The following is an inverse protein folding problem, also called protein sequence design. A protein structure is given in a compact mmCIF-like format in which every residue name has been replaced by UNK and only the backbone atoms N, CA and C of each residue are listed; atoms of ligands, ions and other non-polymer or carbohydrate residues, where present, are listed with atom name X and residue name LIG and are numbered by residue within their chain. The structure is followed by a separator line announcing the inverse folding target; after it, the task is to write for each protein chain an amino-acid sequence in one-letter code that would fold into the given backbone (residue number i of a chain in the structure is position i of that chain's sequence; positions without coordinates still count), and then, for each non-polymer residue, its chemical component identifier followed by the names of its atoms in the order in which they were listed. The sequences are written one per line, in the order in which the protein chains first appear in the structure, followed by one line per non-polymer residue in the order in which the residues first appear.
data_IF_798649781045
#
_entry.id   IF_798649781045
#
_cell.length_a   1.000
_cell.length_b   1.000
_cell.length_c   1.000
_cell.angle_alpha   90.00
_cell.angle_beta   90.00
_cell.angle_gamma   90.00
#
_symmetry.space_group_name_H-M   'P 1'
#
loop_
_entity.id
_entity.type
_entity.pdbx_description
1 polymer ?
#
# COMPACT_ATOMS: atom_id res chain seq x y z
N UNK A 1 3.70 -16.13 -12.34
CA UNK A 1 3.47 -15.59 -13.28
C UNK A 1 3.59 -14.75 -13.86
N UNK A 2 4.24 -14.74 -15.44
CA UNK A 2 4.48 -13.62 -16.01
C UNK A 2 3.22 -12.17 -15.59
N UNK A 3 4.06 -11.25 -16.00
CA UNK A 3 2.56 -10.30 -16.00
C UNK A 3 2.81 -9.64 -17.51
N UNK A 4 1.10 -9.39 -17.65
CA UNK A 4 0.57 -8.57 -18.73
C UNK A 4 1.20 -7.69 -19.29
N UNK A 5 1.13 -7.15 -20.57
CA UNK A 5 2.08 -5.49 -20.95
C UNK A 5 1.26 -4.52 -20.17
N UNK A 6 0.51 -4.41 -20.04
CA UNK A 6 0.05 -3.27 -19.04
C UNK A 6 0.42 -3.00 -17.39
N UNK A 7 0.39 -4.63 -16.78
CA UNK A 7 0.74 -4.78 -16.03
C UNK A 7 2.56 -4.21 -15.84
N UNK A 8 3.42 -4.56 -16.81
CA UNK A 8 4.81 -4.36 -16.90
C UNK A 8 4.85 -2.73 -17.01
N UNK A 9 4.25 -2.35 -17.89
CA UNK A 9 4.07 -0.57 -17.73
C UNK A 9 3.78 0.11 -16.72
N UNK A 10 2.87 -0.58 -15.94
CA UNK A 10 2.62 0.17 -14.05
C UNK A 10 4.14 -0.26 -13.44
N UNK A 11 4.60 -1.16 -13.30
CA UNK A 11 5.30 -1.60 -12.67
C UNK A 11 6.61 -0.67 -13.24
N UNK A 12 7.00 -0.70 -14.39
CA UNK A 12 8.40 0.33 -14.80
C UNK A 12 7.78 1.77 -13.97
N UNK A 13 6.45 2.33 -14.51
CA UNK A 13 6.66 3.21 -14.23
C UNK A 13 6.52 3.29 -12.56
N UNK A 14 6.38 2.54 -11.72
CA UNK A 14 6.74 2.55 -10.19
C UNK A 14 8.07 2.26 -9.72
N UNK A 15 8.86 2.14 -10.90
CA UNK A 15 10.05 2.23 -10.19
C UNK A 15 10.78 3.68 -10.56
N UNK A 16 10.39 4.59 -11.76
CA UNK A 16 10.47 5.47 -12.18
C UNK A 16 10.15 6.67 -11.67
N UNK A 17 9.26 6.37 -10.22
CA UNK A 17 8.80 7.72 -9.53
C UNK A 17 8.85 7.29 -8.02
N UNK A 18 9.04 8.15 -7.14
CA UNK A 18 8.54 7.73 -5.56
C UNK A 18 7.06 7.77 -4.95
N UNK A 19 6.25 8.47 -5.98
CA UNK A 19 5.03 8.75 -5.63
C UNK A 19 3.80 8.70 -7.36
N UNK A 20 2.82 8.23 -7.16
CA UNK A 20 2.26 8.29 -8.26
C UNK A 20 0.62 7.67 -8.07
N UNK A 21 -0.17 7.91 -8.58
CA UNK A 21 -1.27 7.16 -8.75
C UNK A 21 -1.56 6.04 -10.01
N UNK A 22 -1.78 4.59 -10.06
CA UNK A 22 -2.53 3.59 -10.70
C UNK A 22 -3.58 3.40 -11.29
N UNK A 23 -4.30 4.12 -12.09
CA UNK A 23 -5.56 3.95 -12.29
C UNK A 23 -5.98 2.31 -13.24
N UNK A 24 -6.06 1.61 -12.56
CA UNK A 24 -6.21 -0.07 -12.75
C UNK A 24 -7.82 -0.40 -13.28
N UNK A 25 -8.49 -1.48 -13.75
CA UNK A 25 -10.16 -1.28 -13.61
C UNK A 25 -9.85 -2.61 -12.36
N UNK A 26 -11.36 -3.21 -12.10
CA UNK A 26 -10.84 -4.73 -11.05
C UNK A 26 -10.84 -5.49 -11.75
N UNK A 27 -10.24 -6.50 -11.81
CA UNK A 27 -9.42 -7.65 -12.01
C UNK A 27 -8.02 -7.13 -13.36
N UNK A 28 -7.75 -5.68 -13.47
CA UNK A 28 -6.83 -5.59 -13.96
C UNK A 28 -5.30 -6.15 -13.57
N UNK A 29 -5.42 -7.04 -12.40
CA UNK A 29 -4.37 -7.28 -11.93
C UNK A 29 -3.28 -6.74 -11.16
N UNK A 30 -3.84 -5.25 -10.49
CA UNK A 30 -3.33 -4.67 -9.32
C UNK A 30 -2.44 -5.16 -8.81
N UNK A 31 -2.85 -6.60 -7.97
CA UNK A 31 -2.18 -7.06 -7.06
C UNK A 31 -0.64 -7.31 -7.60
N UNK A 32 -1.02 -8.16 -8.63
CA UNK A 32 0.37 -8.47 -8.99
C UNK A 32 1.49 -7.42 -9.48
N UNK A 33 0.62 -5.50 -10.07
CA UNK A 33 1.70 -4.89 -9.51
C UNK A 33 2.01 -4.39 -8.80
N UNK A 34 1.77 -4.78 -7.67
CA UNK A 34 2.14 -4.20 -6.21
C UNK A 34 3.44 -6.07 -5.66
N UNK A 35 2.95 -6.75 -6.07
CA UNK A 35 3.43 -7.77 -5.50
C UNK A 35 4.66 -7.62 -6.30
N UNK A 36 5.32 -7.44 -7.70
CA UNK A 36 6.35 -7.48 -8.43
C UNK A 36 6.98 -6.19 -7.97
N UNK A 37 6.73 -5.52 -7.66
CA UNK A 37 7.23 -4.19 -7.06
C UNK A 37 7.81 -4.77 -6.08
N UNK A 38 6.95 -5.18 -5.22
CA UNK A 38 7.84 -5.18 -3.87
C UNK A 38 8.64 -6.09 -4.00
N UNK A 39 8.59 -7.54 -4.66
CA UNK A 39 9.63 -8.31 -4.93
C UNK A 39 10.92 -7.75 -5.55
N UNK A 40 10.98 -6.43 -6.72
CA UNK A 40 12.01 -6.07 -7.23
C UNK A 40 12.66 -5.23 -5.64
N UNK A 41 11.92 -4.64 -4.60
CA UNK A 41 12.29 -3.57 -4.00
C UNK A 41 13.34 -4.61 -3.04
N UNK A 42 12.96 -5.72 -2.39
CA UNK A 42 13.06 -6.68 -1.42
C UNK A 42 14.64 -7.04 -1.89
N UNK A 43 14.39 -7.51 -3.34
CA UNK A 43 16.09 -7.90 -3.56
C UNK A 43 17.29 -6.66 -3.88
N UNK A 44 16.16 -5.20 -3.72
CA UNK A 44 17.48 -3.84 -4.32
C UNK A 44 18.06 -3.51 -3.01
N UNK A 45 17.65 -4.08 -1.76
CA UNK A 45 17.70 -2.94 -1.12
C UNK A 45 17.77 -4.19 0.18
N UNK A 46 18.48 -4.13 1.78
CA UNK A 46 18.85 -4.82 2.52
C UNK A 46 17.46 -4.08 4.00
N UNK A 47 16.65 -5.45 4.10
CA UNK A 47 15.67 -5.53 5.67
C UNK A 47 14.88 -3.79 4.80
N UNK A 48 14.29 -4.36 4.47
CA UNK A 48 12.95 -3.18 4.12
C UNK A 48 11.66 -3.53 4.85
N UNK A 49 10.94 -2.43 4.59
CA UNK A 49 9.12 -2.75 5.29
C UNK A 49 8.58 -1.80 4.32
N UNK A 50 7.34 -2.74 3.95
CA UNK A 50 6.30 -2.31 2.89
C UNK A 50 5.08 -2.53 3.99
N UNK A 51 4.50 -1.37 3.87
CA UNK A 51 2.99 -1.27 4.48
C UNK A 51 2.01 -1.65 2.68
N UNK A 52 1.31 -2.54 2.81
CA UNK A 52 -0.22 -2.73 2.29
C UNK A 52 -1.11 -2.31 3.05
N UNK A 53 -2.30 -1.75 2.30
CA UNK A 53 -3.70 -0.81 3.15
C UNK A 53 -4.14 -1.31 2.08
N UNK A 54 -5.89 -1.97 3.16
CA UNK A 54 -6.70 -2.19 2.18
C UNK A 54 -7.98 -1.68 2.98
N UNK A 55 -9.43 -1.70 2.21
CA UNK A 55 -10.48 -1.36 2.27
C UNK A 55 -10.82 -1.74 3.77
N UNK A 56 -10.60 -3.05 3.96
CA UNK A 56 -11.29 -3.68 4.69
C UNK A 56 -10.74 -5.12 5.14
N UNK A 57 -11.18 -5.73 6.18
CA UNK A 57 -9.89 -6.67 6.67
C UNK A 57 -9.94 -8.14 5.55
N UNK A 58 -11.21 -8.56 4.97
CA UNK A 58 -11.33 -9.40 3.97
C UNK A 58 -10.08 -9.05 2.82
N UNK A 59 -10.57 -7.98 2.66
CA UNK A 59 -9.57 -7.90 1.37
C UNK A 59 -7.91 -7.72 2.18
N UNK A 60 -7.52 -7.30 2.72
CA UNK A 60 -6.30 -7.09 4.04
C UNK A 60 -5.73 -9.02 3.84
N UNK A 61 -6.56 -9.59 4.53
CA UNK A 61 -6.19 -11.25 4.15
C UNK A 61 -6.02 -11.92 2.89
N UNK A 62 -6.87 -11.07 1.54
CA UNK A 62 -6.70 -11.77 0.45
C UNK A 62 -5.30 -11.49 -0.02
N UNK A 63 -4.77 -10.16 0.47
CA UNK A 63 -3.75 -9.19 -0.62
C UNK A 63 -2.71 -10.10 0.46
N UNK A 64 -2.74 -10.58 1.56
CA UNK A 64 -1.65 -10.69 2.46
C UNK A 64 -1.23 -12.23 1.96
N UNK A 65 -2.36 -13.13 1.27
CA UNK A 65 -2.44 -14.73 0.73
C UNK A 65 -1.87 -14.46 -0.82
N UNK A 66 -2.26 -13.91 -1.07
CA UNK A 66 -1.75 -13.61 -2.29
C UNK A 66 0.02 -13.36 -2.60
N UNK A 67 0.10 -12.22 -1.92
CA UNK A 67 1.32 -12.18 -1.66
C UNK A 67 2.46 -12.49 -1.13
N UNK A 68 2.13 -13.92 -0.10
CA UNK A 68 2.61 -14.82 0.32
C UNK A 68 2.91 -15.98 -0.60
N UNK A 69 2.02 -16.19 -1.59
CA UNK A 69 2.04 -17.34 -2.51
C UNK A 69 3.77 -16.75 -3.25
N UNK A 70 4.22 -15.36 -3.62
CA UNK A 70 4.79 -15.38 -4.47
C UNK A 70 6.29 -14.77 -3.49
N UNK A 71 6.21 -14.16 -2.65
CA UNK A 71 7.41 -14.02 -2.07
C UNK A 71 7.97 -14.76 -0.72
N UNK A 72 9.03 -14.70 -0.49
CA UNK A 72 9.90 -16.16 0.08
C UNK A 72 10.71 -14.97 1.31
N UNK A 73 11.14 -15.22 2.00
CA UNK A 73 11.70 -14.38 3.47
C UNK A 73 11.55 -13.53 3.43
N UNK A 74 9.96 -12.95 3.83
CA UNK A 74 9.49 -11.69 4.47
C UNK A 74 8.58 -12.38 5.29
N UNK A 75 8.86 -11.35 6.82
CA UNK A 75 8.23 -11.48 7.74
C UNK A 75 6.85 -10.88 7.53
N UNK A 76 5.41 -11.21 8.37
CA UNK A 76 4.24 -10.60 8.19
C UNK A 76 3.84 -10.18 9.41
N UNK A 77 2.86 -9.23 9.34
CA UNK A 77 2.09 -8.52 10.34
C UNK A 77 1.06 -8.18 9.85
N UNK A 78 -0.64 -8.42 10.60
CA UNK A 78 -1.35 -7.69 10.56
C UNK A 78 -1.84 -6.98 11.48
N UNK A 79 -2.29 -5.47 10.95
CA UNK A 79 -2.74 -4.42 11.66
C UNK A 79 -4.47 -3.88 11.54
N UNK A 80 -4.99 -5.25 12.52
CA UNK A 80 -6.64 -4.65 11.91
C UNK A 80 -7.11 -5.52 13.49
N UNK A 81 -8.29 -5.58 13.69
CA UNK A 81 -9.05 -5.99 15.06
C UNK A 81 -9.59 -7.33 14.22
N UNK A 82 -9.48 -8.03 13.04
CA UNK A 82 -10.18 -9.12 12.73
C UNK A 82 -9.01 -10.37 12.89
N UNK A 83 -9.78 -12.07 12.87
CA UNK A 83 -8.84 -12.82 13.32
C UNK A 83 -8.14 -12.99 11.84
N UNK A 84 -6.95 -13.36 11.97
CA UNK A 84 -6.15 -14.26 11.18
C UNK A 84 -5.15 -15.23 11.50
N UNK A 85 -4.43 -15.73 10.72
CA UNK A 85 -3.25 -16.83 10.59
C UNK A 85 -2.24 -16.40 11.01
N UNK A 86 -1.82 -14.92 11.16
CA UNK A 86 -0.74 -14.58 10.93
C UNK A 86 -0.83 -13.45 12.62
N UNK A 87 0.71 -13.59 12.60
CA UNK A 87 0.74 -12.51 13.91
C UNK A 87 -0.24 -10.82 13.19
N UNK A 88 -0.85 -10.61 15.10
CA UNK A 88 -1.52 -9.60 14.73
C UNK A 88 -1.66 -8.53 15.98
N UNK A 89 -1.81 -7.15 15.74
CA UNK A 89 -1.83 -6.35 16.86
C UNK A 89 -2.39 -5.36 16.31
N UNK A 90 -3.22 -4.14 17.28
CA UNK A 90 -3.63 -2.62 17.30
C UNK A 90 -2.78 -1.81 18.18
N UNK A 91 -2.23 -3.16 18.89
CA UNK A 91 -1.62 -2.32 20.07
C UNK A 91 -0.23 -1.66 19.64
N UNK A 92 0.02 -0.14 19.26
CA UNK A 92 0.78 0.58 19.42
C UNK A 92 2.53 0.15 19.67
N UNK A 93 2.60 -0.70 21.11
CA UNK A 93 3.90 -1.13 21.70
C UNK A 93 4.16 -2.21 20.83
N UNK A 94 3.03 -2.84 20.32
CA UNK A 94 3.07 -4.40 19.37
C UNK A 94 3.97 -4.24 18.10
N UNK A 95 3.55 -3.15 17.72
CA UNK A 95 3.92 -2.66 16.14
C UNK A 95 5.14 -2.43 15.94
N UNK A 96 5.68 -1.58 17.00
CA UNK A 96 6.87 -0.59 17.39
C UNK A 96 8.00 -2.02 17.61
N UNK A 97 7.69 -2.74 18.75
CA UNK A 97 8.06 -3.85 19.54
C UNK A 97 8.18 -5.09 18.01
N UNK A 98 7.74 -5.81 17.52
CA UNK A 98 7.61 -6.32 16.32
C UNK A 98 8.44 -5.58 15.06
N UNK A 99 8.40 -4.50 14.71
CA UNK A 99 9.49 -3.80 13.71
C UNK A 99 10.58 -4.10 14.37
N UNK A 100 10.91 -3.70 14.97
CA UNK A 100 12.04 -3.15 15.97
C UNK A 100 13.19 -4.46 16.30
N UNK A 101 12.46 -5.54 16.37
CA UNK A 101 12.80 -7.00 16.93
C UNK A 101 13.26 -8.00 15.70
N UNK A 102 12.18 -7.63 14.47
CA UNK A 102 12.20 -8.17 13.54
C UNK A 102 13.22 -7.87 12.63
N UNK A 103 13.80 -8.73 12.01
CA UNK A 103 15.04 -8.65 10.86
C UNK A 103 15.03 -9.31 9.51
N UNK A 104 15.31 -8.38 8.54
CA UNK A 104 15.00 -8.86 7.32
C UNK A 104 14.01 -8.18 6.77
N UNK A 105 13.18 -8.62 5.48
CA UNK A 105 12.74 -7.94 5.03
C UNK A 105 11.21 -7.88 5.62
N UNK A 106 9.99 -7.33 5.98
CA UNK A 106 9.15 -7.08 6.79
C UNK A 106 7.49 -6.78 5.63
N UNK A 107 6.07 -7.19 5.71
CA UNK A 107 5.43 -6.30 5.42
C UNK A 107 4.04 -6.40 6.47
N UNK A 108 3.92 -4.67 6.74
CA UNK A 108 2.17 -5.09 7.31
C UNK A 108 1.32 -4.67 6.51
N UNK A 109 0.25 -5.76 6.51
CA UNK A 109 -1.04 -5.53 5.51
C UNK A 109 -2.63 -4.60 7.27
N UNK A 110 -2.93 -3.59 6.66
CA UNK A 110 -3.35 -2.83 7.78
C UNK A 110 -4.46 -2.89 6.96
N UNK A 111 -6.00 -1.98 7.35
CA UNK A 111 -6.52 -1.58 7.03
C UNK A 111 -6.64 0.50 6.73
N UNK A 112 -7.51 0.92 6.37
CA UNK A 112 -7.35 2.43 6.60
C UNK A 112 -7.93 3.03 7.66
N UNK A 113 -8.81 1.88 8.28
CA UNK A 113 -9.40 2.48 9.75
C UNK A 113 -7.76 2.25 10.86
N UNK A 114 -7.20 1.37 10.53
CA UNK A 114 -6.54 1.02 11.84
C UNK A 114 -4.72 1.44 11.20
N UNK A 115 -4.93 2.33 9.90
CA UNK A 115 -3.56 2.89 9.28
C UNK A 115 -3.24 3.98 10.38
N UNK A 116 -3.37 4.72 11.14
CA UNK A 116 -3.35 5.33 12.32
C UNK A 116 -2.34 4.68 13.33
N UNK A 117 -2.54 3.16 13.66
CA UNK A 117 -1.77 3.07 14.63
C UNK A 117 -0.42 2.56 14.24
N UNK A 118 -0.64 2.26 13.06
CA UNK A 118 1.04 1.87 12.07
C UNK A 118 1.48 3.15 12.45
N UNK A 119 1.16 4.77 11.86
CA UNK A 119 1.85 6.41 11.89
C UNK A 119 1.94 6.25 13.14
N UNK A 120 1.06 6.13 14.21
CA UNK A 120 1.22 6.25 15.45
C UNK A 120 2.77 5.43 16.27
N UNK A 121 2.54 4.41 15.62
CA UNK A 121 4.01 3.47 15.72
C UNK A 121 5.44 3.86 15.79
N UNK A 122 5.26 5.44 14.96
CA UNK A 122 6.59 5.49 14.63
C UNK A 122 7.94 4.30 13.99
N UNK A 123 7.57 3.52 13.59
CA UNK A 123 8.30 2.52 12.11
C UNK A 123 8.82 3.16 11.07
N UNK A 124 10.21 3.03 10.75
CA UNK A 124 10.35 3.59 9.43
C UNK A 124 9.69 2.53 7.90
N UNK A 125 8.94 3.29 6.89
CA UNK A 125 8.54 2.72 6.29
C UNK A 125 9.14 2.93 4.96
N UNK A 126 9.45 1.73 3.99
CA UNK A 126 10.19 2.19 2.99
C UNK A 126 9.53 2.11 2.02
N UNK A 127 7.97 1.74 1.40
CA UNK A 127 6.79 2.01 1.15
C UNK A 127 5.67 1.10 1.37
N UNK A 128 4.79 2.01 0.70
CA UNK A 128 3.42 1.81 1.05
C UNK A 128 2.31 1.77 -0.49
N UNK A 129 1.54 0.90 -0.54
CA UNK A 129 0.59 0.71 -1.29
C UNK A 129 -0.65 0.99 -0.86
N UNK A 130 -1.70 1.60 -1.45
CA UNK A 130 -2.86 1.97 -1.41
C UNK A 130 -4.26 1.39 -2.35
N UNK A 131 -4.62 0.13 -1.63
CA UNK A 131 -5.53 -0.74 -2.22
C UNK A 131 -6.77 -0.34 -2.09
N UNK A 132 -7.37 0.53 -3.89
CA UNK A 132 -8.71 0.76 -3.29
C UNK A 132 -8.65 2.46 -3.24
N UNK A 133 -7.27 3.34 -3.62
CA UNK A 133 -7.48 4.52 -3.08
C UNK A 133 -8.15 5.25 -3.18
N UNK A 134 -9.44 5.33 -4.00
CA UNK A 134 -10.86 6.15 -3.65
C UNK A 134 -11.35 6.45 -2.03
N UNK A 135 -10.96 5.23 -1.72
CA UNK A 135 -11.19 5.02 0.01
C UNK A 135 -10.41 6.27 1.03
N UNK A 136 -9.48 6.38 0.05
CA UNK A 136 -8.31 7.35 1.35
C UNK A 136 -8.51 8.64 1.35
N UNK A 137 -9.61 9.42 0.87
CA UNK A 137 -10.03 10.45 0.71
C UNK A 137 -11.20 10.79 2.07
N UNK A 138 -11.73 9.83 2.69
CA UNK A 138 -12.17 9.95 3.59
C UNK A 138 -12.04 10.98 4.56
N UNK A 139 -12.65 11.17 5.61
CA UNK A 139 -12.35 12.27 6.31
C UNK A 139 -11.92 11.77 7.78
N UNK A 140 -11.98 10.76 7.74
CA UNK A 140 -11.40 10.09 9.15
C UNK A 140 -10.30 9.11 8.88
N UNK A 141 -9.77 8.66 7.33
CA UNK A 141 -8.64 8.05 6.95
C UNK A 141 -7.72 9.37 6.68
N UNK A 142 -8.08 10.44 5.61
CA UNK A 142 -6.86 11.20 5.23
C UNK A 142 -5.93 11.46 5.93
N UNK A 143 -5.72 12.00 7.12
CA UNK A 143 -4.83 11.90 7.56
C UNK A 143 -3.67 11.83 8.30
N UNK A 144 -3.71 10.03 8.12
CA UNK A 144 -3.22 9.03 8.45
C UNK A 144 -1.82 9.13 6.89
N UNK A 145 -3.08 8.79 5.76
CA UNK A 145 -2.98 9.03 4.37
C UNK A 145 -1.83 9.65 3.86
N UNK A 146 -2.04 10.93 4.64
CA UNK A 146 -1.75 12.08 3.95
C UNK A 146 0.20 12.07 4.63
N UNK A 147 -0.20 11.73 5.54
CA UNK A 147 1.26 11.37 6.65
C UNK A 147 1.99 10.49 5.98
N UNK A 148 1.90 9.31 5.41
CA UNK A 148 2.46 8.32 4.72
C UNK A 148 3.01 9.14 3.59
N UNK A 149 2.14 9.75 3.27
CA UNK A 149 2.23 10.20 1.40
C UNK A 149 3.88 11.14 1.47
N UNK A 150 3.75 11.80 2.28
CA UNK A 150 4.09 13.26 2.65
C UNK A 150 5.15 13.09 3.89
N UNK A 151 4.99 12.64 4.22
CA UNK A 151 6.55 12.37 5.25
C UNK A 151 6.92 11.54 5.79
N UNK A 152 6.62 9.49 5.99
CA UNK A 152 6.91 8.70 6.25
C UNK A 152 7.33 7.75 5.37
N UNK A 153 6.47 7.41 3.88
CA UNK A 153 7.24 6.32 3.38
C UNK A 153 8.10 7.25 2.20
N UNK A 154 9.29 6.21 1.62
CA UNK A 154 10.00 6.57 0.91
C UNK A 154 9.62 6.65 -0.54
N UNK A 155 8.44 5.59 -1.23
CA UNK A 155 7.60 5.40 -1.68
C UNK A 155 6.43 5.25 -1.40
N UNK A 156 5.48 5.83 -2.16
CA UNK A 156 3.80 5.72 -2.27
C UNK A 156 3.32 5.70 -3.32
N UNK A 157 2.37 4.53 -3.58
CA UNK A 157 1.47 4.50 -4.80
C UNK A 157 0.32 4.13 -4.23
N UNK A 158 -0.70 4.49 -4.74
CA UNK A 158 -2.33 4.56 -4.67
C UNK A 158 -2.94 3.73 -6.25
N UNK A 159 -3.61 3.09 -6.15
CA UNK A 159 -4.45 2.33 -6.76
C UNK A 159 -5.76 2.15 -6.96
N UNK A 160 -6.26 2.73 -8.00
CA UNK A 160 -7.76 2.77 -8.21
C UNK A 160 -8.27 1.97 -9.00
N UNK A 161 -9.76 2.23 -9.71
CA UNK A 161 -9.98 2.15 -11.19
C UNK A 161 -11.13 3.65 -10.91
N UNK A 162 -11.41 4.17 -10.08
CA UNK A 162 -12.19 5.10 -9.90
C UNK A 162 -11.79 6.42 -8.84
N UNK A 163 -10.22 6.83 -9.45
CA UNK A 163 -10.28 8.17 -8.59
C UNK A 163 -11.09 9.40 -8.08
N UNK A 164 -10.85 9.62 -6.78
CA UNK A 164 -11.69 10.28 -6.26
C UNK A 164 -11.15 11.89 -6.41
N UNK A 165 -11.51 12.95 -6.89
CA UNK A 165 -11.26 14.39 -7.10
C UNK A 165 -12.24 15.01 -6.46
N UNK A 166 -11.54 16.47 -6.21
CA UNK A 166 -12.33 17.65 -5.17
C UNK A 166 -12.16 18.49 -5.70
N UNK A 167 -13.49 19.18 -5.69
CA UNK A 167 -12.98 20.69 -6.06
C UNK A 167 -13.66 21.77 -4.94
N UNK A 168 -13.90 21.49 -3.74
CA UNK A 168 -13.55 22.03 -2.65
C UNK A 168 -12.66 22.34 -1.62
N UNK A 169 -12.20 23.47 -1.16
CA UNK A 169 -10.99 23.20 -0.31
C UNK A 169 -11.26 23.03 0.46
N UNK A 170 -12.16 22.22 1.35
CA UNK A 170 -12.17 21.82 2.52
C UNK A 170 -12.51 20.09 2.64
N UNK A 171 -12.40 19.55 1.20
CA UNK A 171 -12.64 17.87 0.79
C UNK A 171 -11.52 17.29 0.47
N UNK A 172 -11.05 16.50 0.64
CA UNK A 172 -9.45 15.69 0.33
C UNK A 172 -10.08 15.08 -1.20
N UNK A 173 -9.08 14.75 -2.08
CA UNK A 173 -9.56 14.71 -3.13
C UNK A 173 -7.83 14.16 -3.90
N UNK A 174 -8.39 13.41 -4.68
CA UNK A 174 -6.93 12.76 -5.40
C UNK A 174 -6.22 13.15 -6.33
N UNK A 175 -7.10 14.50 -6.67
CA UNK A 175 -6.48 15.67 -7.62
C UNK A 175 -5.33 16.32 -6.88
N UNK A 176 -5.14 16.41 -5.51
CA UNK A 176 -4.39 17.01 -4.62
C UNK A 176 -3.09 16.02 -5.27
N UNK A 177 -1.67 16.71 -5.96
CA UNK A 177 -0.55 16.06 -6.34
C UNK A 177 0.53 15.80 -5.40
N UNK A 178 0.10 17.15 -4.48
CA UNK A 178 1.35 17.05 -3.28
C UNK A 178 1.17 15.88 -2.68
N UNK A 179 -0.11 15.05 -1.98
CA UNK A 179 -0.42 13.83 -1.37
C UNK A 179 -0.33 12.61 -2.33
N UNK A 180 -1.06 12.77 -3.46
CA UNK A 180 -1.10 11.75 -4.14
C UNK A 180 -0.04 11.57 -5.34
N UNK A 181 0.11 12.70 -5.51
CA UNK A 181 1.56 12.72 -7.21
C UNK A 181 0.40 12.63 -8.58
N UNK A 182 1.31 12.60 -9.13
CA UNK A 182 0.40 12.40 -10.75
C UNK A 182 0.29 11.29 -10.68
N UNK A 183 -0.68 11.10 -12.07
CA UNK A 183 -1.27 9.78 -12.57
C UNK A 183 -0.19 9.12 -13.66
N UNK A 184 0.69 7.95 -12.87
CA UNK A 184 1.64 7.45 -13.58
C UNK A 184 1.76 6.12 -14.46
N UNK A 185 0.50 5.81 -14.40
CA UNK A 185 0.26 4.20 -15.20
C UNK A 185 -1.46 4.52 -15.30
N UNK A 186 -1.78 4.27 -16.19
CA UNK A 186 -3.51 4.61 -16.82
C UNK A 186 -3.92 3.02 -17.60
N UNK A 187 -4.14 1.93 -17.03
CA UNK A 187 -4.45 0.84 -17.59
C UNK A 187 -6.33 1.12 -18.29
N UNK A 188 -6.47 0.96 -19.65
CA UNK A 188 -7.60 0.84 -19.87
C UNK A 188 -8.35 -0.85 -19.61
N UNK A 189 -9.90 -0.54 -19.08
CA UNK A 189 -10.28 -0.86 -19.41
C UNK A 189 -10.58 -2.32 -20.49
N UNK A 190 -11.04 -3.85 -20.13
CA UNK A 190 -10.91 -4.77 -21.02
C UNK A 190 -11.74 -4.60 -21.86
N UNK A 191 -11.58 -5.14 -23.23
CA UNK A 191 -12.22 -4.38 -24.12
C UNK A 191 -13.77 -5.93 -24.38
#
# INVERSE_FOLDING_TARGET
MPLRPHQVDATKAMFQHSKGQIIIPTGGGKTMCMIDDAEQRFRSTIANTIVVVAPRILLAEQLSSEFLEVLDDVSVMHVHSGETPHYSSTNIGDIYSWHKKTEGNKIIFTTYHSLEKVKTSTIDVDTIYFDEAHNSVQRNFFPAVKFFATYRANRCFFFTATPKHSTTPFKAGMNDTKVYGQVIANVPAPK
#
